data_IF_832602211210
#
_entry.id   IF_832602211210
#
_cell.length_a   1.000
_cell.length_b   1.000
_cell.length_c   1.000
_cell.angle_alpha   90.00
_cell.angle_beta   90.00
_cell.angle_gamma   90.00
#
_symmetry.space_group_name_H-M   'P 1'
#
loop_
_entity.id
_entity.type
_entity.pdbx_description
1 polymer ?
#
# COMPACT_ATOMS: atom_id res chain seq x y z
N UNK A 1 -21.18 -2.94 -5.24
CA UNK A 1 -20.81 -3.63 -3.70
C UNK A 1 -19.01 -3.72 -4.08
N UNK A 2 -17.82 -2.72 -3.59
CA UNK A 2 -16.47 -3.27 -3.93
C UNK A 2 -16.13 -4.16 -2.68
N UNK A 3 -16.83 -5.32 -3.23
CA UNK A 3 -15.90 -6.75 -2.21
C UNK A 3 -13.93 -6.66 -2.46
N UNK A 4 -13.67 -6.33 -1.28
CA UNK A 4 -12.41 -6.47 -0.86
C UNK A 4 -11.76 -8.19 -0.37
N UNK A 5 -11.78 -8.72 -1.23
CA UNK A 5 -11.07 -9.66 -0.85
C UNK A 5 -10.39 -9.97 0.82
N UNK A 6 -10.84 -11.09 1.17
CA UNK A 6 -9.91 -11.24 2.88
C UNK A 6 -8.69 -11.91 2.24
N UNK A 7 -7.39 -11.63 2.54
CA UNK A 7 -6.30 -12.01 2.72
C UNK A 7 -5.99 -13.39 3.60
N UNK A 8 -5.67 -14.43 3.01
CA UNK A 8 -5.44 -15.93 3.32
C UNK A 8 -4.51 -15.76 3.89
N UNK A 9 -4.28 -16.57 4.96
CA UNK A 9 -2.53 -16.56 6.05
C UNK A 9 -1.48 -17.27 4.79
N UNK A 10 -2.30 -18.05 3.63
CA UNK A 10 -1.24 -18.94 2.77
C UNK A 10 -1.29 -17.95 1.22
N UNK A 11 -1.68 -16.62 1.52
CA UNK A 11 -1.36 -15.77 0.40
C UNK A 11 0.05 -15.05 0.54
N UNK A 12 0.96 -15.43 -0.91
CA UNK A 12 2.30 -15.13 -1.27
C UNK A 12 2.13 -13.86 -1.96
N UNK A 13 2.97 -12.92 -1.25
CA UNK A 13 3.57 -11.74 -2.64
C UNK A 13 4.05 -12.08 -4.00
N UNK A 14 3.70 -11.22 -4.85
CA UNK A 14 4.67 -11.67 -5.79
C UNK A 14 6.14 -11.27 -5.78
N UNK A 15 6.65 -10.10 -4.74
CA UNK A 15 7.62 -10.11 -4.40
C UNK A 15 8.09 -11.63 -3.64
N UNK A 16 9.49 -11.22 -3.85
CA UNK A 16 9.88 -12.72 -2.88
C UNK A 16 10.55 -11.90 -1.64
N UNK A 17 9.92 -12.33 -0.24
CA UNK A 17 10.06 -11.83 0.95
C UNK A 17 10.47 -12.89 1.78
N UNK A 18 11.45 -12.61 2.32
CA UNK A 18 12.34 -13.39 3.29
C UNK A 18 11.06 -14.18 4.45
N UNK A 19 11.10 -15.73 4.42
CA UNK A 19 9.60 -15.95 5.34
C UNK A 19 9.75 -15.61 6.81
N UNK A 20 11.11 -15.21 7.20
CA UNK A 20 11.34 -14.70 8.58
C UNK A 20 11.01 -13.08 8.82
N UNK A 21 10.60 -12.69 8.01
CA UNK A 21 10.78 -10.55 7.44
C UNK A 21 9.49 -10.26 8.25
N UNK A 22 9.85 -9.49 9.42
CA UNK A 22 8.23 -9.13 10.35
C UNK A 22 7.38 -8.29 9.30
N UNK A 23 8.11 -7.77 8.38
CA UNK A 23 7.15 -7.07 7.41
C UNK A 23 6.15 -8.23 5.93
N UNK A 24 5.75 -8.95 6.23
CA UNK A 24 4.85 -9.22 5.51
C UNK A 24 3.89 -8.98 4.95
N UNK A 25 3.24 -9.63 4.14
CA UNK A 25 1.98 -9.34 3.35
C UNK A 25 0.72 -9.21 3.60
N UNK A 26 0.87 -10.00 5.46
CA UNK A 26 -0.69 -9.71 6.28
C UNK A 26 -0.35 -9.07 7.52
N UNK A 27 0.97 -8.48 7.46
CA UNK A 27 1.25 -7.36 8.79
C UNK A 27 1.48 -6.07 7.82
N UNK A 28 1.78 -5.57 6.85
CA UNK A 28 1.83 -4.01 6.22
C UNK A 28 1.91 -3.29 7.20
N UNK A 29 2.89 -2.65 7.66
CA UNK A 29 3.13 -1.29 8.70
C UNK A 29 2.85 -0.05 8.04
N UNK A 30 1.92 0.75 8.49
CA UNK A 30 2.42 2.39 7.59
C UNK A 30 3.26 2.63 8.55
N UNK A 31 4.10 3.49 7.55
CA UNK A 31 5.17 4.65 8.04
C UNK A 31 5.20 5.90 7.34
N UNK A 32 5.98 6.83 7.78
CA UNK A 32 6.20 8.05 6.79
C UNK A 32 7.53 7.29 5.97
N UNK A 33 7.77 7.96 4.92
CA UNK A 33 9.26 8.16 4.76
C UNK A 33 9.44 9.26 3.70
N UNK A 34 10.70 9.58 2.77
CA UNK A 34 10.90 9.85 1.93
C UNK A 34 12.38 9.60 0.91
N UNK A 35 12.45 9.64 -0.03
CA UNK A 35 13.25 9.23 -1.12
C UNK A 35 14.33 10.34 -1.35
N UNK A 36 15.57 10.25 -1.58
CA UNK A 36 16.82 11.43 -2.30
C UNK A 36 16.05 12.13 -3.79
N UNK A 37 15.34 11.41 -4.41
CA UNK A 37 14.51 11.69 -5.61
C UNK A 37 13.28 12.78 -5.15
N UNK A 38 12.60 12.90 -4.24
CA UNK A 38 11.54 13.48 -3.29
C UNK A 38 11.13 13.52 -1.75
N UNK A 39 11.90 14.51 -1.54
CA UNK A 39 12.51 14.85 0.04
C UNK A 39 10.61 14.99 0.60
N UNK A 40 9.85 15.42 -0.26
CA UNK A 40 8.44 15.39 0.61
C UNK A 40 8.12 14.00 0.91
N UNK A 41 7.88 14.39 2.65
CA UNK A 41 7.33 13.04 3.51
C UNK A 41 6.07 12.74 3.36
N UNK A 42 5.74 11.51 2.98
CA UNK A 42 4.51 11.01 2.67
C UNK A 42 4.39 9.20 3.34
N UNK A 43 3.38 8.73 3.10
CA UNK A 43 2.66 7.45 3.95
C UNK A 43 3.25 6.32 2.74
N UNK A 44 3.90 5.38 3.63
CA UNK A 44 4.08 4.13 2.83
C UNK A 44 4.12 3.24 4.25
N UNK A 45 3.69 2.16 2.69
CA UNK A 45 3.90 0.47 3.73
C UNK A 45 4.95 -0.40 3.42
N UNK A 46 5.39 -1.01 4.70
CA UNK A 46 6.88 -1.45 4.01
C UNK A 46 6.33 -2.94 4.43
N UNK A 47 7.06 -3.61 2.90
CA UNK A 47 6.94 -5.43 2.67
C UNK A 47 8.56 -6.22 2.45
N UNK A 48 8.66 -6.28 3.37
CA UNK A 48 9.85 -7.36 3.31
C UNK A 48 10.97 -6.21 3.26
N UNK A 49 11.71 -5.83 2.16
CA UNK A 49 13.24 -4.61 1.96
C UNK A 49 12.54 -3.75 1.50
N UNK A 50 11.15 -3.80 1.08
CA UNK A 50 10.73 -2.50 0.28
C UNK A 50 9.45 -2.00 1.10
N UNK A 51 9.19 -0.36 0.47
CA UNK A 51 8.85 0.63 0.79
C UNK A 51 7.40 0.68 -0.28
N UNK A 52 6.63 0.81 0.10
CA UNK A 52 4.94 1.31 -0.94
C UNK A 52 4.74 2.77 -0.96
N UNK A 53 5.18 2.87 -2.15
CA UNK A 53 4.86 4.15 -2.15
C UNK A 53 3.51 4.71 -2.20
N UNK A 54 2.24 4.90 -1.56
CA UNK A 54 0.74 4.94 -1.47
C UNK A 54 0.35 6.09 -2.32
N UNK A 55 1.44 7.39 -2.43
CA UNK A 55 0.72 8.25 -3.36
C UNK A 55 0.73 7.69 -4.35
N UNK A 56 1.64 7.52 -4.89
CA UNK A 56 1.85 6.74 -6.35
C UNK A 56 1.08 5.66 -6.47
N UNK A 57 0.45 4.64 -5.70
CA UNK A 57 -0.45 3.97 -6.01
C UNK A 57 -1.84 5.12 -6.73
N UNK A 58 -2.04 5.65 -5.39
CA UNK A 58 -3.08 6.66 -5.24
C UNK A 58 -3.27 7.57 -7.21
N UNK A 59 -2.04 8.15 -7.26
CA UNK A 59 -2.01 8.85 -8.53
C UNK A 59 -2.19 8.09 -9.61
N UNK A 60 -2.04 6.74 -9.56
CA UNK A 60 -2.29 5.93 -10.45
C UNK A 60 -3.49 5.17 -10.60
N UNK A 61 -4.78 5.58 -9.70
CA UNK A 61 -5.97 5.01 -9.96
C UNK A 61 -6.55 3.64 -8.85
N UNK A 62 -4.98 2.89 -8.54
CA UNK A 62 -5.25 1.71 -8.28
C UNK A 62 -5.62 1.46 -6.73
N UNK A 63 -6.19 2.81 -6.29
CA UNK A 63 -6.32 2.89 -4.65
C UNK A 63 -8.33 3.32 -5.03
N UNK A 64 -8.76 3.54 -6.20
CA UNK A 64 -9.80 4.06 -6.41
C UNK A 64 -10.77 3.62 -5.82
N UNK A 65 -11.02 2.27 -5.35
CA UNK A 65 -12.02 1.25 -4.42
C UNK A 65 -12.19 1.83 -2.97
N UNK A 66 -11.02 2.22 -2.28
CA UNK A 66 -10.84 3.02 -1.18
C UNK A 66 -11.68 4.22 -0.33
N UNK A 67 -13.29 3.62 0.07
CA UNK A 67 -13.82 4.88 0.04
C UNK A 67 -13.51 5.50 1.58
N UNK A 68 -13.44 7.20 1.22
CA UNK A 68 -13.50 8.19 2.20
C UNK A 68 -11.52 8.70 2.27
N UNK A 69 -10.70 7.57 1.62
CA UNK A 69 -9.64 7.87 1.20
C UNK A 69 -9.32 9.28 0.32
N UNK A 70 -8.51 10.34 0.53
CA UNK A 70 -8.11 11.79 -0.25
C UNK A 70 -6.48 11.20 -0.25
N UNK A 71 -6.29 12.35 -1.38
CA UNK A 71 -4.65 12.29 -1.28
C UNK A 71 -3.75 12.98 -0.39
N UNK A 72 -4.64 13.78 0.32
CA UNK A 72 -3.94 14.01 1.54
C UNK A 72 -3.76 13.34 2.73
N UNK A 73 -4.45 12.46 2.90
CA UNK A 73 -3.91 11.24 3.83
C UNK A 73 -2.84 10.77 3.74
N UNK A 74 -2.59 10.40 2.19
CA UNK A 74 -1.17 9.99 1.96
C UNK A 74 -0.06 11.07 1.67
N UNK A 75 -0.56 11.85 1.29
CA UNK A 75 0.89 13.23 1.23
C UNK A 75 1.13 13.81 2.48
N UNK A 76 1.13 13.74 3.46
CA UNK A 76 1.19 14.42 4.28
C UNK A 76 2.61 13.87 5.42
N UNK A 77 3.20 14.48 6.00
CA UNK A 77 4.22 14.56 7.30
C UNK A 77 3.67 13.41 8.57
N UNK A 78 2.70 13.16 8.67
CA UNK A 78 2.63 12.11 9.76
C UNK A 78 1.46 11.49 9.77
N UNK A 79 1.27 10.41 10.05
CA UNK A 79 0.22 9.10 10.10
C UNK A 79 -1.44 9.85 10.69
N UNK A 80 -0.95 10.57 11.17
CA UNK A 80 -2.12 11.60 12.06
C UNK A 80 -3.17 11.70 11.02
N UNK A 81 -3.25 12.27 9.48
CA UNK A 81 -4.55 12.33 9.02
C UNK A 81 -4.69 10.99 8.21
N UNK A 82 -4.28 10.47 8.00
CA UNK A 82 -4.67 8.94 7.97
C UNK A 82 -5.39 8.05 8.92
N UNK A 83 -5.10 8.37 10.17
CA UNK A 83 -6.08 7.90 11.66
C UNK A 83 -6.98 9.06 11.45
N UNK A 84 -7.30 9.99 11.48
CA UNK A 84 -8.15 10.89 11.31
C UNK A 84 -9.49 10.20 10.57
N UNK A 85 -8.76 10.02 9.26
CA UNK A 85 -9.86 9.91 8.34
C UNK A 85 -10.72 8.07 8.87
N UNK A 86 -10.72 7.14 9.83
CA UNK A 86 -11.37 6.56 10.47
C UNK A 86 -10.65 4.91 10.00
N UNK A 87 -10.98 4.12 10.93
CA UNK A 87 -10.30 2.61 11.24
C UNK A 87 -10.87 2.35 9.88
N UNK A 88 -11.75 2.44 9.29
CA UNK A 88 -12.29 1.67 7.80
C UNK A 88 -11.65 1.98 6.60
N UNK A 89 -11.11 3.12 6.56
CA UNK A 89 -10.34 3.99 5.56
C UNK A 89 -8.91 3.20 5.87
N UNK A 90 -8.28 2.99 7.03
CA UNK A 90 -6.87 2.39 6.55
C UNK A 90 -6.84 0.93 6.52
N UNK A 91 -8.23 0.36 7.26
CA UNK A 91 -8.18 -1.28 7.10
C UNK A 91 -8.04 -1.30 5.30
N UNK A 92 -8.95 -0.29 4.66
CA UNK A 92 -9.29 -1.22 3.27
C UNK A 92 -8.18 -0.26 2.28
N UNK A 93 -6.90 0.81 2.88
CA UNK A 93 -6.28 0.80 2.04
C UNK A 93 -5.24 -0.57 2.39
N UNK A 94 -4.96 -0.93 3.82
CA UNK A 94 -3.92 -1.92 3.50
C UNK A 94 -4.43 -2.80 3.18
N UNK A 95 -6.13 -3.74 2.77
CA UNK A 95 -6.05 -4.48 2.23
C UNK A 95 -5.68 -4.51 1.08
N UNK A 96 -6.53 -3.40 0.43
CA UNK A 96 -6.35 -2.83 -0.82
C UNK A 96 -4.28 -3.09 -1.85
N UNK A 97 -3.97 -2.54 -0.71
CA UNK A 97 -2.16 -2.90 -1.24
C UNK A 97 -1.94 -4.20 -1.73
N UNK A 98 -2.66 -4.87 -0.24
CA UNK A 98 -1.99 -6.19 0.12
C UNK A 98 -2.57 -6.94 -1.14
N UNK A 99 -3.94 -7.08 -1.39
CA UNK A 99 -4.20 -7.59 -3.06
C UNK A 99 -3.45 -7.25 -4.36
N UNK A 100 -3.15 -6.25 -4.33
CA UNK A 100 -1.78 -5.90 -5.24
C UNK A 100 -0.71 -6.23 -5.57
N UNK A 101 -0.27 -6.66 -4.36
CA UNK A 101 0.78 -7.15 -4.01
C UNK A 101 0.38 -8.91 -4.10
N UNK A 102 -0.25 -9.53 -3.74
CA UNK A 102 -0.76 -10.62 -3.98
C UNK A 102 -0.24 -11.76 -4.99
N UNK A 103 0.30 -12.74 -4.66
CA UNK A 103 0.39 -13.38 -6.58
C UNK A 103 -1.16 -13.54 -7.38
N UNK A 104 -0.81 -13.85 -8.66
CA UNK A 104 -2.05 -13.87 -9.24
C UNK A 104 -2.85 -12.34 -9.82
N UNK A 105 -2.63 -11.52 -8.87
CA UNK A 105 -2.71 -10.10 -9.15
C UNK A 105 -1.93 -9.44 -10.33
N UNK A 106 -2.67 -9.34 -11.23
CA UNK A 106 -1.97 -8.91 -12.91
C UNK A 106 -2.33 -6.91 -12.74
N UNK A 107 -3.01 -6.29 -11.82
CA UNK A 107 -3.50 -5.09 -11.59
C UNK A 107 -2.05 -4.01 -11.70
N UNK A 108 -1.33 -4.34 -10.98
CA UNK A 108 0.13 -3.74 -11.03
C UNK A 108 1.03 -3.88 -11.80
N UNK A 109 0.64 -5.21 -12.45
CA UNK A 109 2.11 -5.78 -13.35
C UNK A 109 1.17 -5.26 -14.69
N UNK A 110 -0.13 -5.18 -14.93
CA UNK A 110 -0.25 -4.37 -16.00
C UNK A 110 0.56 -3.04 -16.67
N UNK A 111 0.57 -2.55 -15.54
CA UNK A 111 1.09 -0.34 -15.39
C UNK A 111 2.48 -1.03 -14.97
N UNK A 112 3.13 -1.41 -16.11
CA UNK A 112 4.58 -1.25 -16.33
C UNK A 112 5.45 -0.29 -15.73
N UNK A 113 5.24 1.10 -16.26
CA UNK A 113 5.45 2.27 -15.59
C UNK A 113 5.95 2.92 -14.08
N UNK A 114 4.94 1.85 -13.51
CA UNK A 114 4.70 2.08 -12.02
C UNK A 114 5.52 1.10 -11.00
N UNK A 115 6.04 -0.30 -11.71
CA UNK A 115 6.74 -1.26 -11.01
C UNK A 115 7.67 -0.69 -9.91
N UNK A 116 8.17 0.22 -10.27
CA UNK A 116 9.98 0.80 -9.57
C UNK A 116 9.74 2.09 -8.78
N UNK A 117 8.53 2.39 -8.59
CA UNK A 117 7.68 3.91 -7.82
C UNK A 117 7.20 3.35 -7.03
N UNK A 118 6.32 1.95 -7.16
CA UNK A 118 4.85 1.59 -6.42
C UNK A 118 5.61 1.08 -5.00
#
# INVERSE_FOLDING_TARGET
MSTFSTISKSSRSWLQIPSDSDFSIQNLPFGIFATQASLSPRVGLALGEWVIDTVVLFDAGLLSGVRGLNREHLNCSSLNSLMAAGSEVWRALRLRVAELFTEGNDALLKKADIHARA
#
